data_IF_310607251687
#
_entry.id   IF_310607251687
#
_cell.length_a   1.000
_cell.length_b   1.000
_cell.length_c   1.000
_cell.angle_alpha   90.00
_cell.angle_beta   90.00
_cell.angle_gamma   90.00
#
_symmetry.space_group_name_H-M   'P 1'
#
loop_
_entity.id
_entity.type
_entity.pdbx_description
1 polymer ?
#
# COMPACT_ATOMS: atom_id res chain seq x y z
N UNK A 1 11.28 -16.39 -20.31
CA UNK A 1 12.06 -17.07 -19.21
C UNK A 1 11.69 -16.76 -18.43
N UNK A 2 12.06 -18.22 -17.31
CA UNK A 2 12.03 -19.03 -16.05
C UNK A 2 12.82 -19.03 -15.19
N UNK A 3 13.41 -18.90 -13.82
CA UNK A 3 14.79 -19.73 -13.36
C UNK A 3 13.64 -20.41 -11.97
N UNK A 4 14.63 -21.01 -11.33
CA UNK A 4 14.14 -21.28 -9.73
C UNK A 4 15.44 -21.66 -9.78
N UNK A 5 14.79 -21.56 -7.53
CA UNK A 5 15.91 -21.84 -6.64
C UNK A 5 15.50 -22.49 -6.07
N UNK A 6 16.31 -23.09 -5.08
CA UNK A 6 16.01 -24.37 -3.59
C UNK A 6 16.02 -23.43 -2.68
N UNK A 7 15.34 -23.49 -1.51
CA UNK A 7 15.66 -22.59 0.03
C UNK A 7 16.92 -22.34 0.05
N UNK A 8 17.96 -23.29 -0.12
CA UNK A 8 19.17 -22.75 -0.17
C UNK A 8 20.00 -21.60 -1.25
N UNK A 9 19.42 -21.23 -2.03
CA UNK A 9 19.83 -20.19 -2.82
C UNK A 9 20.39 -20.68 -4.29
N UNK A 10 20.36 -22.30 -4.08
CA UNK A 10 21.04 -22.93 -5.69
C UNK A 10 19.85 -23.12 -6.90
N UNK A 11 20.06 -22.45 -8.06
CA UNK A 11 20.02 -22.33 -9.11
C UNK A 11 19.52 -24.42 -9.30
N UNK A 12 18.30 -24.57 -9.28
CA UNK A 12 17.52 -25.76 -9.74
C UNK A 12 16.54 -26.10 -10.80
N UNK A 13 16.18 -26.09 -11.67
CA UNK A 13 14.67 -25.95 -12.31
C UNK A 13 14.01 -27.35 -12.32
N UNK A 14 14.65 -28.54 -11.40
CA UNK A 14 14.26 -29.29 -11.38
C UNK A 14 12.95 -29.13 -10.60
N UNK A 15 12.96 -28.73 -9.71
CA UNK A 15 11.58 -27.68 -9.03
C UNK A 15 10.69 -27.65 -10.05
N UNK A 16 10.68 -26.96 -11.02
CA UNK A 16 9.25 -26.45 -11.84
C UNK A 16 9.16 -28.19 -12.52
N UNK A 17 9.74 -29.30 -12.74
CA UNK A 17 9.81 -30.22 -13.53
C UNK A 17 10.61 -30.02 -15.13
N UNK A 18 11.61 -28.97 -14.86
CA UNK A 18 12.22 -28.52 -16.27
C UNK A 18 13.63 -28.92 -16.33
N UNK A 19 13.88 -28.72 -17.47
CA UNK A 19 15.37 -29.00 -17.91
C UNK A 19 15.94 -27.47 -18.50
N UNK A 20 17.77 -27.26 -18.14
CA UNK A 20 17.79 -26.16 -18.68
C UNK A 20 17.83 -26.09 -20.03
N UNK A 21 17.53 -24.77 -21.19
CA UNK A 21 17.55 -24.47 -22.26
C UNK A 21 17.94 -23.12 -22.47
N UNK A 22 18.18 -22.74 -21.75
CA UNK A 22 18.79 -21.27 -21.70
C UNK A 22 19.68 -21.05 -20.28
N UNK A 23 20.34 -19.18 -20.59
CA UNK A 23 21.40 -19.07 -19.64
C UNK A 23 21.11 -18.14 -18.88
N UNK A 24 19.45 -18.00 -18.52
CA UNK A 24 18.89 -16.21 -17.97
C UNK A 24 19.48 -14.71 -18.38
N UNK A 25 19.64 -14.92 -19.60
CA UNK A 25 20.39 -13.87 -20.03
C UNK A 25 19.63 -12.26 -19.75
N UNK A 26 17.93 -12.67 -20.03
CA UNK A 26 17.41 -11.24 -19.83
C UNK A 26 17.54 -11.14 -18.59
N UNK A 27 17.23 -11.70 -17.43
CA UNK A 27 16.90 -11.86 -15.60
C UNK A 27 18.03 -11.21 -15.21
N UNK A 28 18.88 -11.86 -15.92
CA UNK A 28 20.56 -11.45 -15.48
C UNK A 28 20.48 -9.98 -15.81
N UNK A 29 20.61 -9.58 -16.73
CA UNK A 29 20.22 -7.93 -17.52
C UNK A 29 19.53 -7.18 -16.59
N UNK A 30 18.18 -7.37 -16.87
CA UNK A 30 16.92 -6.90 -15.88
C UNK A 30 17.71 -6.47 -14.47
N UNK A 31 17.81 -7.87 -13.91
CA UNK A 31 18.32 -7.79 -12.37
C UNK A 31 19.63 -6.42 -11.94
N UNK A 32 20.27 -6.81 -12.94
CA UNK A 32 21.96 -5.42 -13.23
C UNK A 32 21.85 -4.41 -13.78
N UNK A 33 21.11 -4.20 -14.75
CA UNK A 33 20.94 -2.66 -14.85
C UNK A 33 19.86 -1.83 -14.73
N UNK A 34 18.49 -2.37 -14.16
CA UNK A 34 17.30 -1.98 -14.06
C UNK A 34 17.62 -0.99 -12.12
N UNK A 35 17.53 0.38 -12.29
CA UNK A 35 17.28 1.16 -11.34
C UNK A 35 16.48 0.90 -10.24
N UNK A 36 15.07 0.52 -10.56
CA UNK A 36 13.63 -0.34 -10.16
C UNK A 36 14.05 -1.77 -9.12
N UNK A 37 14.83 -2.21 -9.61
CA UNK A 37 14.91 -3.50 -9.06
C UNK A 37 16.04 -3.92 -7.91
N UNK A 38 16.24 -2.72 -6.92
CA UNK A 38 17.18 -2.37 -6.13
C UNK A 38 16.49 -3.32 -4.81
N UNK A 39 15.24 -3.44 -4.32
CA UNK A 39 14.41 -3.87 -3.75
C UNK A 39 14.50 -5.75 -4.04
N UNK A 40 14.32 -6.16 -5.50
CA UNK A 40 14.46 -7.39 -5.65
C UNK A 40 15.85 -8.11 -5.35
N UNK A 41 16.81 -7.03 -5.63
CA UNK A 41 18.50 -7.55 -5.69
C UNK A 41 18.63 -7.95 -4.03
N UNK A 42 17.84 -6.50 -3.00
CA UNK A 42 17.94 -7.03 -1.84
C UNK A 42 17.35 -8.52 -1.26
N UNK A 43 16.58 -8.26 -1.74
CA UNK A 43 15.88 -9.67 -1.38
C UNK A 43 16.32 -11.57 -1.65
N UNK A 44 16.95 -10.99 -2.83
CA UNK A 44 17.88 -12.62 -3.65
C UNK A 44 18.84 -12.37 -2.55
N UNK A 45 19.49 -11.38 -2.21
CA UNK A 45 20.80 -11.27 -1.25
C UNK A 45 20.55 -11.83 -0.21
N UNK A 46 19.56 -11.31 0.68
CA UNK A 46 19.09 -11.77 1.79
C UNK A 46 18.60 -13.81 2.34
N UNK A 47 18.09 -14.08 0.58
CA UNK A 47 17.93 -15.31 0.74
C UNK A 47 19.11 -16.02 -0.04
N UNK A 48 20.69 -15.50 -0.15
CA UNK A 48 21.59 -16.08 -0.41
C UNK A 48 21.57 -16.39 -2.23
N UNK A 49 20.53 -15.98 -2.87
CA UNK A 49 20.61 -16.00 -4.26
C UNK A 49 21.41 -15.56 -4.92
N UNK A 50 22.75 -16.33 -5.71
CA UNK A 50 23.60 -15.76 -6.37
C UNK A 50 22.74 -15.91 -8.20
N UNK A 51 22.13 -15.06 -8.92
CA UNK A 51 21.82 -14.92 -10.23
C UNK A 51 22.68 -14.59 -11.20
N UNK A 52 24.08 -14.31 -10.88
CA UNK A 52 24.80 -14.33 -12.21
C UNK A 52 25.20 -15.49 -12.76
N UNK A 53 24.92 -16.62 -12.26
CA UNK A 53 25.31 -17.58 -13.07
C UNK A 53 24.31 -18.77 -13.08
N UNK A 54 22.69 -18.24 -12.67
CA UNK A 54 21.69 -18.76 -13.02
C UNK A 54 21.40 -19.09 -14.65
N UNK A 55 20.93 -20.15 -14.72
CA UNK A 55 20.60 -20.81 -16.00
C UNK A 55 18.84 -20.81 -15.86
N UNK A 56 18.17 -20.90 -16.91
CA UNK A 56 17.01 -20.82 -17.21
C UNK A 56 16.32 -21.52 -17.92
N UNK A 57 15.03 -21.85 -17.71
CA UNK A 57 14.24 -22.43 -18.85
C UNK A 57 13.55 -21.15 -19.68
N UNK A 58 13.22 -21.36 -21.04
CA UNK A 58 12.53 -20.61 -22.04
C UNK A 58 11.32 -21.25 -22.34
N UNK A 59 10.03 -21.07 -22.39
CA UNK A 59 9.09 -21.30 -22.52
C UNK A 59 8.77 -21.31 -24.13
N UNK A 60 8.24 -19.72 -24.24
CA UNK A 60 7.90 -19.13 -25.17
C UNK A 60 9.31 -18.68 -26.26
N UNK A 61 8.90 -18.44 -27.43
CA UNK A 61 9.69 -18.15 -28.24
C UNK A 61 9.22 -17.23 -29.78
N UNK A 62 9.42 -16.67 -30.46
CA UNK A 62 9.00 -15.86 -31.60
C UNK A 62 8.06 -16.36 -32.83
N UNK A 63 7.88 -17.81 -32.77
CA UNK A 63 7.31 -19.10 -33.26
C UNK A 63 5.46 -19.43 -32.09
N UNK A 64 5.77 -18.90 -31.25
CA UNK A 64 4.78 -19.09 -30.27
C UNK A 64 3.79 -18.64 -30.71
N UNK A 65 2.00 -19.06 -30.81
CA UNK A 65 1.07 -18.36 -31.19
C UNK A 65 0.54 -17.76 -29.66
N UNK A 66 -0.08 -16.26 -29.80
CA UNK A 66 -1.48 -16.02 -29.46
C UNK A 66 -2.17 -16.98 -28.48
N UNK A 67 -2.39 -16.87 -27.10
CA UNK A 67 -3.02 -17.96 -26.28
C UNK A 67 -2.78 -19.17 -25.80
N UNK A 68 -1.25 -19.39 -26.52
CA UNK A 68 -0.51 -20.89 -25.88
C UNK A 68 -0.26 -20.69 -24.35
N UNK A 69 -0.38 -21.98 -23.80
CA UNK A 69 -0.09 -21.90 -22.31
C UNK A 69 0.36 -23.24 -21.88
N UNK A 70 0.95 -22.72 -21.08
CA UNK A 70 2.78 -23.66 -20.17
C UNK A 70 1.94 -24.03 -18.80
N UNK A 71 1.69 -25.07 -18.73
CA UNK A 71 1.57 -25.70 -17.08
C UNK A 71 2.87 -25.86 -16.21
N UNK A 72 2.72 -25.39 -14.92
CA UNK A 72 4.20 -25.91 -14.39
C UNK A 72 3.70 -25.96 -12.80
N UNK A 73 4.18 -27.32 -12.69
CA UNK A 73 3.70 -27.86 -10.54
C UNK A 73 5.04 -27.57 -9.99
N UNK A 74 5.07 -26.68 -8.81
CA UNK A 74 6.26 -26.73 -8.55
C UNK A 74 6.17 -28.05 -7.11
N UNK A 75 7.32 -28.91 -7.32
CA UNK A 75 7.30 -29.86 -6.63
C UNK A 75 7.75 -29.95 -5.61
N UNK A 76 8.64 -28.96 -5.32
CA UNK A 76 9.56 -28.35 -4.27
C UNK A 76 9.71 -26.93 -3.74
N UNK A 77 9.57 -26.81 -2.39
CA UNK A 77 9.66 -25.18 -2.02
C UNK A 77 11.02 -24.61 -2.73
N UNK A 78 10.79 -23.69 -2.95
CA UNK A 78 11.85 -23.27 -3.93
C UNK A 78 11.25 -21.62 -3.88
N UNK A 79 12.05 -20.78 -4.47
CA UNK A 79 11.97 -19.42 -5.36
C UNK A 79 11.86 -19.80 -6.78
N UNK A 80 11.16 -18.77 -7.19
CA UNK A 80 11.25 -18.89 -8.76
C UNK A 80 10.82 -17.62 -9.24
N UNK A 81 11.68 -17.15 -10.16
CA UNK A 81 11.80 -15.43 -10.94
C UNK A 81 11.21 -15.75 -12.54
N UNK A 82 10.40 -14.76 -12.84
CA UNK A 82 9.44 -15.22 -14.41
C UNK A 82 9.67 -14.27 -15.19
N UNK A 83 10.22 -14.09 -15.99
CA UNK A 83 10.78 -12.79 -16.83
C UNK A 83 10.09 -12.74 -18.52
N UNK A 84 9.43 -11.73 -18.90
CA UNK A 84 8.44 -12.15 -20.20
C UNK A 84 10.11 -10.70 -20.78
N UNK A 85 10.58 -11.34 -21.50
CA UNK A 85 11.79 -10.56 -22.67
C UNK A 85 11.60 -9.99 -23.95
N UNK A 86 11.20 -8.79 -23.55
CA UNK A 86 10.47 -8.04 -24.74
C UNK A 86 12.40 -6.94 -25.18
N UNK A 87 11.91 -6.65 -26.21
CA UNK A 87 12.78 -5.30 -27.11
C UNK A 87 12.36 -4.15 -26.85
N UNK A 88 13.00 -3.08 -26.27
CA UNK A 88 12.31 -1.38 -26.99
C UNK A 88 11.97 -1.22 -27.91
N UNK A 89 10.63 -1.20 -28.50
CA UNK A 89 9.87 -0.73 -29.18
C UNK A 89 10.45 0.53 -29.88
N UNK A 90 10.76 0.21 -31.37
CA UNK A 90 10.91 1.50 -32.19
C UNK A 90 9.41 2.10 -32.38
N UNK A 91 9.36 3.78 -32.58
CA UNK A 91 8.29 4.14 -32.47
C UNK A 91 7.81 4.15 -33.97
N UNK A 92 8.29 3.89 -34.75
CA UNK A 92 7.46 3.86 -36.17
C UNK A 92 7.29 2.24 -36.97
N UNK A 93 7.90 1.25 -35.91
CA UNK A 93 7.48 -0.88 -36.26
C UNK A 93 6.67 -0.78 -35.41
N UNK A 94 5.68 -0.20 -34.63
CA UNK A 94 4.75 -0.87 -34.01
C UNK A 94 4.54 -2.65 -33.48
N UNK A 95 5.80 -2.90 -33.53
CA UNK A 95 6.40 -4.43 -33.03
C UNK A 95 5.96 -4.10 -31.45
N UNK A 96 5.31 -4.17 -30.47
CA UNK A 96 4.78 -4.48 -29.46
C UNK A 96 5.01 -5.80 -28.61
N UNK A 97 5.83 -5.64 -28.01
CA UNK A 97 5.89 -6.93 -26.64
C UNK A 97 4.42 -7.64 -26.55
N UNK A 98 4.23 -8.60 -26.93
CA UNK A 98 2.77 -9.59 -26.32
C UNK A 98 2.87 -9.51 -24.64
N UNK A 99 1.68 -9.24 -23.79
CA UNK A 99 1.66 -9.49 -22.61
C UNK A 99 1.53 -11.19 -22.52
N UNK A 100 1.76 -11.27 -21.33
CA UNK A 100 1.97 -12.81 -20.68
C UNK A 100 1.16 -12.42 -19.33
N UNK A 101 0.13 -13.72 -19.41
CA UNK A 101 -0.68 -14.06 -18.08
C UNK A 101 -0.28 -14.49 -17.04
N UNK A 102 0.50 -14.44 -15.54
CA UNK A 102 1.11 -15.81 -14.99
C UNK A 102 -0.09 -15.87 -13.74
N UNK A 103 -0.88 -17.02 -13.59
CA UNK A 103 -1.61 -17.64 -12.35
C UNK A 103 -0.81 -18.63 -11.99
N UNK A 104 -0.68 -18.24 -10.67
CA UNK A 104 -0.54 -19.02 -9.35
C UNK A 104 -1.54 -19.62 -8.83
N UNK A 105 -1.56 -21.02 -8.86
CA UNK A 105 -2.46 -21.92 -8.06
C UNK A 105 -1.69 -22.36 -6.79
N UNK A 106 -2.26 -22.00 -5.47
CA UNK A 106 -1.88 -22.75 -4.34
C UNK A 106 -2.88 -24.42 -4.19
N UNK A 107 -1.80 -25.44 -4.06
CA UNK A 107 -2.14 -26.65 -3.65
C UNK A 107 -3.13 -26.57 -2.13
N UNK A 108 -2.75 -25.94 -1.52
CA UNK A 108 -3.58 -26.05 -0.15
C UNK A 108 -3.90 -24.74 -0.16
N UNK A 109 -5.50 -24.24 -0.20
CA UNK A 109 -6.25 -22.95 -0.04
C UNK A 109 -6.38 -22.79 1.64
N UNK A 110 -6.50 -23.90 2.49
CA UNK A 110 -7.23 -23.68 3.40
C UNK A 110 -6.35 -23.01 4.63
N UNK A 111 -4.71 -22.94 4.45
CA UNK A 111 -4.13 -22.26 5.51
C UNK A 111 -4.00 -20.74 5.45
N UNK A 112 -4.72 -19.71 5.69
CA UNK A 112 -5.37 -18.98 6.01
C UNK A 112 -4.58 -18.18 6.74
N UNK A 113 -4.31 -18.22 7.54
CA UNK A 113 -3.38 -18.16 8.82
C UNK A 113 -1.24 -17.99 7.75
N UNK A 114 -1.24 -18.01 6.73
CA UNK A 114 -0.09 -18.69 6.08
C UNK A 114 0.42 -17.69 4.88
N UNK A 115 -0.65 -16.76 4.22
CA UNK A 115 -0.43 -15.66 3.59
C UNK A 115 0.35 -13.88 3.91
N UNK A 116 1.08 -14.81 5.79
CA UNK A 116 1.67 -14.01 5.79
C UNK A 116 2.89 -12.74 4.86
N UNK A 117 2.95 -11.85 4.85
CA UNK A 117 3.84 -11.27 3.80
C UNK A 117 4.16 -9.54 4.97
N UNK A 118 4.97 -9.86 5.33
CA UNK A 118 5.81 -8.47 5.64
C UNK A 118 6.83 -7.58 4.62
N UNK A 119 6.49 -6.58 4.17
CA UNK A 119 7.16 -6.25 2.81
C UNK A 119 8.56 -6.18 3.50
N UNK A 120 9.95 -5.74 2.78
CA UNK A 120 10.97 -5.40 3.39
C UNK A 120 10.59 -4.14 3.49
N UNK A 121 11.52 -3.54 4.77
CA UNK A 121 11.62 -1.81 5.21
C UNK A 121 11.52 -0.94 3.52
N UNK A 122 10.92 0.17 3.87
CA UNK A 122 10.62 0.86 2.71
C UNK A 122 12.13 1.98 2.97
N UNK A 123 13.11 2.07 3.61
CA UNK A 123 14.03 2.32 4.45
C UNK A 123 14.83 1.69 5.85
N UNK A 124 15.81 2.06 6.71
CA UNK A 124 16.33 2.03 7.50
C UNK A 124 15.28 2.23 8.78
N UNK A 125 15.04 0.99 9.78
CA UNK A 125 13.26 1.69 10.24
C UNK A 125 14.68 1.66 11.89
N UNK A 126 13.73 3.14 12.37
CA UNK A 126 13.92 3.54 13.23
C UNK A 126 13.46 2.46 14.78
N UNK A 127 12.03 2.28 14.27
CA UNK A 127 11.26 1.43 15.51
C UNK A 127 10.56 0.75 14.43
N UNK A 128 9.79 -0.65 15.26
CA UNK A 128 9.27 -1.68 14.12
C UNK A 128 8.41 -2.17 15.41
N UNK A 129 7.15 -2.24 15.44
CA UNK A 129 5.68 -3.09 16.08
C UNK A 129 5.18 -4.04 15.19
N UNK A 130 4.85 -5.24 16.06
CA UNK A 130 3.99 -6.22 15.63
C UNK A 130 2.71 -5.77 16.76
N UNK A 131 1.84 -5.56 16.31
CA UNK A 131 0.60 -5.49 16.82
C UNK A 131 -0.24 -6.92 16.81
N UNK A 132 -0.02 -7.72 17.80
CA UNK A 132 -0.91 -8.88 17.75
C UNK A 132 -2.64 -8.41 17.31
N UNK A 133 -2.74 -9.74 16.75
CA UNK A 133 -4.15 -9.54 16.89
C UNK A 133 -5.17 -9.31 18.28
N UNK A 134 -6.75 -8.52 18.02
CA UNK A 134 -7.04 -8.02 18.84
C UNK A 134 -6.33 -7.49 19.81
N UNK A 135 -5.29 -6.50 20.06
CA UNK A 135 -4.78 -6.16 20.60
C UNK A 135 -4.49 -4.24 19.73
N UNK A 136 -4.42 -3.76 20.88
CA UNK A 136 -3.11 -2.07 20.09
C UNK A 136 -2.59 -1.31 20.69
N UNK A 137 -0.95 -0.92 20.53
CA UNK A 137 0.08 -0.55 20.61
C UNK A 137 -0.05 1.00 20.61
N UNK A 138 0.36 2.09 21.79
CA UNK A 138 0.63 3.31 21.72
C UNK A 138 2.04 3.69 21.12
N UNK A 139 2.43 4.36 20.70
CA UNK A 139 4.09 4.70 20.44
C UNK A 139 4.34 6.32 19.96
N UNK A 140 5.56 6.74 20.63
CA UNK A 140 5.75 8.31 19.81
C UNK A 140 6.42 8.50 18.92
N UNK A 141 6.20 9.58 18.15
CA UNK A 141 6.73 10.10 16.98
C UNK A 141 7.44 11.11 16.94
N UNK A 142 8.62 11.29 16.42
CA UNK A 142 9.00 12.72 16.12
C UNK A 142 8.53 13.44 15.23
N UNK A 143 8.24 14.55 14.42
CA UNK A 143 7.99 15.97 13.52
C UNK A 143 8.88 15.31 12.87
N UNK A 144 8.64 15.01 11.32
CA UNK A 144 9.12 14.86 10.01
C UNK A 144 9.27 13.01 10.39
N UNK A 145 9.16 12.53 11.17
CA UNK A 145 9.21 11.19 10.90
C UNK A 145 7.89 10.27 10.38
N UNK A 146 8.03 9.68 9.73
CA UNK A 146 7.46 8.64 8.64
C UNK A 146 6.25 7.38 9.89
N UNK A 147 5.18 7.25 9.51
CA UNK A 147 4.57 6.16 9.97
C UNK A 147 3.84 5.52 9.10
N UNK A 148 4.42 3.59 9.16
CA UNK A 148 3.67 2.68 8.05
C UNK A 148 2.98 2.15 8.66
N UNK A 149 1.65 1.83 8.46
CA UNK A 149 0.81 0.43 9.14
C UNK A 149 0.57 -0.25 7.84
N UNK A 150 0.90 -1.40 8.47
CA UNK A 150 1.04 -2.30 7.54
C UNK A 150 -0.26 -4.11 7.89
N UNK A 151 -0.75 -4.35 6.98
CA UNK A 151 -1.60 -5.13 6.75
C UNK A 151 -0.79 -6.48 6.46
N UNK A 152 0.02 -7.18 7.43
CA UNK A 152 0.68 -8.46 7.07
C UNK A 152 -0.04 -9.35 6.37
N UNK A 153 -1.40 -9.58 6.49
CA UNK A 153 -1.79 -11.13 6.33
C UNK A 153 -2.93 -11.08 5.26
N UNK A 154 -3.09 -9.47 4.73
CA UNK A 154 -4.44 -9.03 3.63
C UNK A 154 -5.45 -9.40 4.71
N UNK A 155 -6.81 -8.18 4.25
CA UNK A 155 -8.10 -7.74 4.84
C UNK A 155 -8.34 -7.93 6.34
N UNK A 156 -6.87 -7.54 6.85
CA UNK A 156 -6.93 -6.93 8.60
C UNK A 156 -7.53 -5.41 8.40
N UNK A 157 -8.15 -5.39 8.85
CA UNK A 157 -8.47 -3.93 9.14
C UNK A 157 -7.64 -3.38 10.64
N UNK A 158 -7.16 -2.05 10.48
CA UNK A 158 -6.41 -1.17 11.83
C UNK A 158 -7.12 0.03 12.17
N UNK A 159 -7.12 0.14 13.09
CA UNK A 159 -7.75 1.54 13.44
C UNK A 159 -6.71 2.25 13.49
N UNK A 160 -6.33 3.80 13.32
CA UNK A 160 -5.42 4.83 13.89
C UNK A 160 -5.55 5.92 14.17
N UNK A 161 -5.17 6.51 15.42
CA UNK A 161 -4.88 7.64 15.83
C UNK A 161 -3.80 8.24 15.84
N UNK A 162 -3.54 9.60 16.42
CA UNK A 162 -2.60 10.83 16.86
C UNK A 162 -3.02 11.44 17.37
N UNK A 163 -1.94 12.50 18.90
CA UNK A 163 -2.44 12.79 19.47
C UNK A 163 -1.06 14.31 19.27
N UNK A 164 -1.23 15.88 19.55
CA UNK A 164 -0.16 16.42 19.46
C UNK A 164 0.37 16.19 20.57
N UNK A 165 1.41 15.51 21.07
CA UNK A 165 2.44 14.63 22.16
C UNK A 165 2.21 16.10 23.11
N UNK A 166 3.28 17.34 22.74
CA UNK A 166 3.57 18.45 23.71
C UNK A 166 2.45 19.13 24.77
N UNK A 167 1.55 18.98 23.47
CA UNK A 167 0.20 19.36 24.42
C UNK A 167 -0.67 18.56 24.99
N UNK A 168 -0.36 17.09 24.64
CA UNK A 168 -1.13 15.92 25.73
C UNK A 168 -0.56 15.96 27.06
N UNK A 169 0.84 16.22 26.91
CA UNK A 169 2.09 16.39 28.22
C UNK A 169 1.66 17.77 29.08
N UNK A 170 0.38 18.83 28.61
CA UNK A 170 0.09 19.92 29.16
C UNK A 170 -1.44 19.35 29.92
N UNK A 171 -2.25 17.93 29.71
CA UNK A 171 -3.53 17.70 30.06
C UNK A 171 -4.77 17.98 28.73
N UNK A 172 -3.67 18.88 27.54
CA UNK A 172 -4.76 19.03 26.50
C UNK A 172 -4.75 18.03 25.36
N UNK A 173 -6.02 17.42 25.19
CA UNK A 173 -5.82 16.31 24.09
C UNK A 173 -6.37 17.10 22.72
N UNK A 174 -5.71 17.13 21.71
CA UNK A 174 -5.78 17.71 20.69
C UNK A 174 -5.26 16.44 19.91
N UNK A 175 -6.11 15.54 19.22
CA UNK A 175 -6.62 14.34 18.55
C UNK A 175 -6.63 14.55 17.43
N UNK A 176 -6.56 13.26 15.89
CA UNK A 176 -7.12 13.80 15.04
C UNK A 176 -8.97 13.87 14.98
N UNK A 177 -9.33 14.78 14.61
CA UNK A 177 -10.69 14.69 14.95
C UNK A 177 -11.19 14.96 12.66
N UNK A 178 -11.78 13.71 13.08
CA UNK A 178 -12.29 12.64 11.55
C UNK A 178 -13.36 14.11 10.97
N UNK A 179 -14.45 14.62 11.94
CA UNK A 179 -15.15 15.28 11.39
C UNK A 179 -14.82 16.96 10.70
N UNK A 180 -13.89 17.28 11.33
CA UNK A 180 -13.33 18.29 10.79
C UNK A 180 -12.07 17.96 9.65
N UNK A 181 -11.28 17.14 9.55
CA UNK A 181 -10.79 16.62 8.08
C UNK A 181 -11.88 16.28 6.80
N UNK A 182 -12.99 15.71 7.28
CA UNK A 182 -13.73 15.30 5.64
C UNK A 182 -14.19 16.79 5.63
N UNK A 183 -14.61 17.42 6.62
CA UNK A 183 -15.56 19.09 6.16
C UNK A 183 -13.95 19.82 5.39
N UNK A 184 -12.72 19.78 5.71
CA UNK A 184 -11.90 20.55 4.96
C UNK A 184 -11.27 19.84 4.19
N UNK A 185 -10.97 18.76 4.03
CA UNK A 185 -10.73 17.44 2.54
C UNK A 185 -11.82 17.95 1.83
N UNK A 186 -13.36 17.51 1.92
CA UNK A 186 -14.65 17.40 1.34
C UNK A 186 -14.45 15.88 0.68
N UNK A 187 -14.17 14.78 1.44
CA UNK A 187 -14.10 13.46 0.79
C UNK A 187 -14.15 12.79 2.55
N UNK A 188 -14.75 11.51 2.07
CA UNK A 188 -14.23 10.47 3.36
C UNK A 188 -13.62 10.45 4.47
N UNK A 189 -12.23 10.70 3.47
CA UNK A 189 -10.95 10.53 4.07
C UNK A 189 -9.46 11.16 3.32
N UNK A 190 -8.71 11.64 3.92
CA UNK A 190 -7.59 12.04 3.19
C UNK A 190 -7.09 10.93 1.94
N UNK A 191 -6.41 11.50 1.26
CA UNK A 191 -5.98 10.45 -0.20
C UNK A 191 -3.93 10.72 -0.38
N UNK A 192 -3.22 10.41 -0.88
CA UNK A 192 -2.10 10.71 -1.12
C UNK A 192 -2.30 12.43 -2.29
N UNK A 193 -1.69 13.14 -2.09
CA UNK A 193 -2.16 14.10 -3.47
C UNK A 193 -2.02 16.32 -2.37
N UNK A 194 -3.33 16.85 -2.61
CA UNK A 194 -3.61 17.85 -2.54
C UNK A 194 -4.62 17.78 -0.63
N UNK A 195 -5.33 16.75 -0.69
CA UNK A 195 -5.63 16.35 0.44
C UNK A 195 -5.53 15.65 1.04
N UNK A 196 -4.35 15.47 1.66
CA UNK A 196 -3.59 14.53 2.39
C UNK A 196 -3.19 14.81 3.69
N UNK A 197 -4.02 15.87 4.22
CA UNK A 197 -4.30 15.84 5.47
C UNK A 197 -5.11 15.26 7.00
N UNK A 198 -4.98 15.21 7.84
CA UNK A 198 -5.60 15.01 8.87
C UNK A 198 -5.44 15.85 9.87
N UNK A 199 -6.42 15.96 10.58
CA UNK A 199 -6.54 17.39 11.13
C UNK A 199 -7.20 17.29 12.69
N UNK A 200 -6.80 18.05 13.46
CA UNK A 200 -7.34 17.86 15.08
C UNK A 200 -8.89 19.13 15.04
N UNK A 201 -8.97 19.26 16.07
CA UNK A 201 -10.14 20.05 16.49
C UNK A 201 -9.97 21.64 15.85
N UNK A 202 -8.95 21.91 16.12
CA UNK A 202 -8.41 23.30 16.13
C UNK A 202 -7.54 23.47 14.38
N UNK A 203 -7.95 22.73 13.96
CA UNK A 203 -8.02 22.56 12.44
C UNK A 203 -6.28 22.25 12.22
N UNK A 204 -5.55 22.56 12.93
CA UNK A 204 -3.66 22.21 13.28
C UNK A 204 -3.57 20.93 12.91
N UNK A 205 -2.65 20.70 11.41
CA UNK A 205 -2.69 19.35 11.19
C UNK A 205 -1.74 18.70 11.87
N UNK A 206 -1.91 17.16 12.01
CA UNK A 206 -1.05 16.00 12.49
C UNK A 206 -0.20 15.28 11.65
N UNK A 207 -1.10 14.72 10.72
CA UNK A 207 -0.51 13.75 9.84
C UNK A 207 -0.66 14.07 8.58
N UNK A 208 0.16 13.60 7.89
CA UNK A 208 -0.06 13.73 6.05
C UNK A 208 0.13 12.14 5.41
N UNK A 209 -0.88 12.21 4.71
CA UNK A 209 -0.83 10.92 3.64
C UNK A 209 0.49 10.81 2.59
N UNK A 210 1.44 9.87 2.63
CA UNK A 210 2.33 9.91 1.65
C UNK A 210 2.37 8.92 0.56
N UNK A 211 2.14 8.24 1.62
CA UNK A 211 1.43 6.41 0.28
C UNK A 211 0.14 5.92 0.52
N UNK A 212 -0.36 5.29 0.46
CA UNK A 212 -1.96 4.56 0.29
C UNK A 212 -1.55 3.33 -0.59
N UNK A 213 -1.36 2.36 -0.47
CA UNK A 213 -1.53 1.38 -1.08
C UNK A 213 -2.88 -0.02 -1.21
N UNK A 214 -3.68 0.52 -0.72
CA UNK A 214 -5.38 -0.11 -0.62
C UNK A 214 -6.15 0.98 -1.28
N UNK A 215 -6.08 2.23 -0.97
CA UNK A 215 -7.19 3.10 -1.27
C UNK A 215 -8.51 2.88 -1.07
N UNK A 216 -8.64 2.58 0.01
CA UNK A 216 -9.43 2.60 0.63
C UNK A 216 -10.02 2.42 2.03
N UNK A 217 -10.55 3.08 3.40
CA UNK A 217 -10.34 3.35 4.43
C UNK A 217 -11.55 3.78 5.02
N UNK A 218 -11.89 4.62 6.31
CA UNK A 218 -12.98 5.15 6.51
C UNK A 218 -12.51 6.54 7.54
N UNK A 219 -13.20 7.48 7.80
CA UNK A 219 -13.25 8.78 8.88
C UNK A 219 -14.94 8.67 9.78
N UNK A 220 -15.25 8.07 9.48
CA UNK A 220 -16.89 8.51 9.65
C UNK A 220 -17.24 7.29 10.49
N UNK A 221 -17.09 5.97 10.53
CA UNK A 221 -17.52 5.17 11.69
C UNK A 221 -16.70 5.48 13.28
N UNK A 222 -16.88 4.55 14.42
CA UNK A 222 -15.75 4.75 15.48
C UNK A 222 -15.40 3.51 15.26
N UNK A 223 -14.39 3.58 16.38
CA UNK A 223 -13.70 2.01 16.22
C UNK A 223 -14.62 1.00 17.11
N UNK A 224 -14.36 -0.13 16.90
CA UNK A 224 -15.38 -0.86 17.37
C UNK A 224 -15.89 -1.08 19.24
N UNK A 225 -16.63 -1.33 19.46
CA UNK A 225 -16.94 -1.24 20.70
C UNK A 225 -17.74 -2.20 21.82
N UNK A 226 -17.34 -1.92 22.83
CA UNK A 226 -18.18 -3.31 23.82
C UNK A 226 -19.45 -3.22 22.83
N UNK A 227 -20.77 -1.72 23.15
CA UNK A 227 -21.77 -1.57 22.96
C UNK A 227 -22.21 -2.75 21.42
N UNK A 228 -21.34 -2.28 20.70
CA UNK A 228 -21.51 -2.97 19.37
C UNK A 228 -21.56 -4.46 18.99
N UNK A 229 -20.69 -5.12 19.92
CA UNK A 229 -20.94 -6.49 20.14
C UNK A 229 -21.79 -7.28 21.22
N UNK A 230 -22.28 -6.31 22.11
CA UNK A 230 -23.04 -6.96 22.88
C UNK A 230 -24.91 -6.69 22.45
N UNK A 231 -25.06 -5.60 21.74
CA UNK A 231 -26.15 -5.64 20.95
C UNK A 231 -26.14 -6.72 19.81
N UNK A 232 -25.06 -7.13 19.66
CA UNK A 232 -25.42 -8.66 18.24
C UNK A 232 -25.21 -10.17 19.38
N UNK A 233 -25.07 -9.61 20.38
CA UNK A 233 -25.49 -10.88 21.16
C UNK A 233 -24.01 -11.45 21.69
N UNK A 234 -22.63 -10.72 21.09
CA UNK A 234 -21.15 -11.24 21.73
C UNK A 234 -20.84 -11.07 23.06
N UNK A 235 -21.55 -10.88 23.90
CA UNK A 235 -20.61 -10.47 25.34
C UNK A 235 -19.64 -10.62 25.66
N UNK A 236 -18.55 -9.49 26.23
CA UNK A 236 -17.57 -9.54 26.40
C UNK A 236 -16.74 -9.55 25.58
N UNK A 237 -17.12 -9.53 24.04
CA UNK A 237 -16.15 -10.11 22.60
C UNK A 237 -14.99 -8.57 23.27
N UNK A 238 -13.55 -8.75 23.09
CA UNK A 238 -12.21 -8.00 22.98
C UNK A 238 -12.72 -6.46 21.60
N UNK A 239 -12.38 -5.23 21.64
CA UNK A 239 -13.10 -4.76 20.84
C UNK A 239 -11.74 -3.25 21.16
N UNK A 240 -11.65 -2.43 19.65
CA UNK A 240 -10.65 -1.43 19.44
C UNK A 240 -10.72 0.04 20.91
N UNK A 241 -11.83 0.00 21.07
CA UNK A 241 -11.83 1.45 21.41
C UNK A 241 -11.96 0.98 23.66
N UNK A 242 -11.99 -0.35 23.55
CA UNK A 242 -10.99 -0.73 25.17
C UNK A 242 -9.46 -0.90 24.72
N UNK A 243 -9.43 -1.48 23.79
CA UNK A 243 -7.70 -1.69 23.36
C UNK A 243 -7.24 -0.02 23.48
N UNK A 244 -7.66 0.73 22.84
CA UNK A 244 -6.73 2.27 23.21
C UNK A 244 -6.99 2.75 24.53
N UNK A 245 -8.10 2.54 25.47
CA UNK A 245 -8.21 3.01 26.62
C UNK A 245 -7.09 2.13 27.79
N UNK A 246 -6.29 1.52 26.93
CA UNK A 246 -5.48 0.51 27.85
C UNK A 246 -4.10 1.04 27.32
N UNK A 247 -4.38 1.83 26.44
CA UNK A 247 -2.66 2.11 25.61
C UNK A 247 -2.14 3.11 26.03
N UNK A 248 -3.08 4.25 25.50
CA UNK A 248 -3.18 5.64 25.94
C UNK A 248 -3.35 6.59 27.32
N UNK A 249 -3.66 4.99 28.31
CA UNK A 249 -3.47 5.44 29.51
C UNK A 249 -2.32 6.16 30.84
N UNK A 250 -1.31 4.99 29.96
CA UNK A 250 0.49 5.55 30.27
C UNK A 250 0.47 7.32 30.19
N UNK A 251 -0.26 8.07 28.64
CA UNK A 251 -0.50 9.08 28.25
C UNK A 251 -1.21 10.21 29.15
N UNK A 252 -1.98 9.95 30.02
CA UNK A 252 -2.96 10.88 30.90
C UNK A 252 -4.15 11.36 29.54
N UNK A 253 -4.25 10.41 28.44
CA UNK A 253 -5.63 10.48 27.86
C UNK A 253 -7.04 9.79 28.63
N UNK A 254 -7.82 10.52 28.46
CA UNK A 254 -9.69 9.94 28.80
C UNK A 254 -9.52 8.92 28.30
N UNK A 255 -10.63 8.10 29.28
CA UNK A 255 -11.01 6.68 28.33
C UNK A 255 -12.24 7.47 27.91
N UNK A 256 -12.48 6.46 26.71
CA UNK A 256 -13.80 6.65 25.90
C UNK A 256 -14.40 5.16 25.60
N UNK A 257 -15.84 4.99 25.79
CA UNK A 257 -16.61 4.15 25.32
C UNK A 257 -16.35 3.59 23.99
N UNK A 258 -16.35 4.66 23.47
CA UNK A 258 -16.32 4.91 21.69
C UNK A 258 -15.38 5.75 21.43
N UNK A 259 -13.93 5.66 20.18
CA UNK A 259 -12.93 6.25 19.59
C UNK A 259 -13.38 6.57 18.14
N UNK A 260 -13.30 7.69 18.28
CA UNK A 260 -13.31 8.07 16.60
C UNK A 260 -12.48 7.92 16.12
N UNK A 261 -11.51 7.10 14.93
CA UNK A 261 -10.84 6.53 14.81
C UNK A 261 -10.47 6.99 13.09
N UNK A 262 -9.39 6.86 12.75
CA UNK A 262 -9.28 6.31 11.60
C UNK A 262 -8.83 4.90 11.15
N UNK A 263 -10.17 4.77 10.33
CA UNK A 263 -10.26 2.86 9.66
C UNK A 263 -9.39 2.67 8.86
N UNK A 264 -8.51 2.36 9.20
CA UNK A 264 -7.50 2.08 7.69
C UNK A 264 -8.27 0.16 7.24
N UNK A 265 -7.94 0.22 5.84
CA UNK A 265 -8.37 -0.63 5.21
C UNK A 265 -10.00 -1.45 4.98
N UNK A 266 -10.89 -0.53 6.03
CA UNK A 266 -12.25 -1.06 5.96
C UNK A 266 -12.47 -0.92 5.06
N UNK A 267 -13.58 -1.41 4.25
CA UNK A 267 -14.27 -1.47 3.44
C UNK A 267 -15.62 -0.94 3.57
N UNK A 268 -16.01 0.27 4.19
CA UNK A 268 -17.10 0.48 5.11
C UNK A 268 -17.65 1.99 3.56
N UNK A 269 -18.39 2.33 3.45
CA UNK A 269 -19.74 3.17 3.03
C UNK A 269 -21.08 3.38 3.05
N UNK A 270 -21.21 4.93 2.79
CA UNK A 270 -23.15 4.63 2.98
C UNK A 270 -23.45 5.01 1.49
N UNK A 271 -24.54 3.86 1.12
CA UNK A 271 -25.09 3.81 -0.30
C UNK A 271 -26.22 5.06 -0.42
N UNK A 272 -26.62 4.63 -2.00
CA UNK A 272 -27.72 6.17 -2.25
C UNK A 272 -28.84 5.98 -1.19
N UNK A 273 -29.29 5.39 -0.06
CA UNK A 273 -30.20 4.98 0.44
C UNK A 273 -29.61 6.04 2.35
N UNK A 274 -28.87 5.84 2.19
CA UNK A 274 -27.68 6.70 3.47
C UNK A 274 -27.90 5.59 4.75
N UNK A 275 -27.36 4.66 4.08
CA UNK A 275 -27.08 3.28 4.83
C UNK A 275 -25.54 3.00 4.59
N UNK A 276 -25.17 3.23 5.96
CA UNK A 276 -23.65 2.82 6.18
C UNK A 276 -23.58 1.09 6.69
N UNK A 277 -22.93 0.37 5.50
CA UNK A 277 -22.55 -0.58 5.57
C UNK A 277 -21.10 -1.11 5.34
N UNK A 278 -20.61 -2.43 5.75
CA UNK A 278 -19.47 -2.72 5.64
C UNK A 278 -19.53 -3.91 4.89
N UNK A 279 -17.95 -4.54 4.11
CA UNK A 279 -18.19 -5.23 3.45
C UNK A 279 -16.49 -6.10 3.24
N UNK A 280 -15.63 -7.18 2.83
CA UNK A 280 -14.51 -7.44 3.56
C UNK A 280 -13.35 -6.44 2.78
N UNK A 281 -12.40 -6.39 3.43
CA UNK A 281 -11.59 -5.61 2.74
C UNK A 281 -10.84 -5.51 2.08
N UNK A 282 -10.29 -4.59 1.49
CA UNK A 282 -9.48 -4.72 -0.29
C UNK A 282 -7.96 -5.06 0.27
N UNK A 283 -7.20 -4.97 1.13
CA UNK A 283 -6.15 -4.69 1.51
C UNK A 283 -5.53 -6.46 1.40
N UNK A 284 -4.39 -6.47 0.95
CA UNK A 284 -3.77 -7.90 0.48
C UNK A 284 -2.62 -7.67 1.43
N UNK A 285 -1.82 -9.04 1.64
CA UNK A 285 -0.41 -9.01 2.77
C UNK A 285 0.40 -8.15 1.94
N UNK A 286 0.76 -7.15 2.49
CA UNK A 286 1.77 -6.18 2.61
C UNK A 286 1.29 -5.27 2.30
N UNK A 287 -0.40 -4.55 2.14
CA UNK A 287 -0.75 -3.06 1.74
C UNK A 287 -0.36 -2.39 3.02
N UNK A 288 -0.25 -1.28 2.49
CA UNK A 288 0.11 -0.46 4.15
C UNK A 288 -0.69 1.34 3.32
N UNK A 289 -0.39 1.85 4.40
CA UNK A 289 -0.84 3.69 4.48
C UNK A 289 0.79 4.13 5.08
N UNK A 290 1.15 4.92 4.23
CA UNK A 290 2.50 5.74 5.04
C UNK A 290 1.78 6.83 5.13
N UNK A 291 2.42 7.87 6.67
CA UNK A 291 1.88 9.04 7.31
C UNK A 291 3.52 9.48 7.14
N UNK A 292 2.95 10.64 6.88
CA UNK A 292 4.05 11.69 7.71
C UNK A 292 3.89 12.40 8.68
N UNK A 293 4.24 12.24 9.91
CA UNK A 293 4.33 13.74 11.02
C UNK A 293 4.53 14.94 11.04
N UNK A 294 3.76 15.78 11.16
CA UNK A 294 3.48 16.89 11.26
C UNK A 294 3.89 17.75 12.29
N UNK A 295 3.62 17.22 13.47
CA UNK A 295 4.44 17.11 14.81
C UNK A 295 4.79 16.41 15.97
N UNK A 296 5.40 16.61 16.85
CA UNK A 296 5.73 15.37 18.03
C UNK A 296 4.59 14.96 18.42
N UNK A 297 4.45 13.38 18.06
CA UNK A 297 2.75 13.14 17.89
C UNK A 297 2.79 11.64 19.16
N UNK A 298 2.08 11.62 20.02
CA UNK A 298 1.59 9.95 20.58
C UNK A 298 0.80 9.76 19.73
N UNK A 299 1.25 8.53 18.89
CA UNK A 299 0.19 7.54 18.09
C UNK A 299 -0.49 6.28 18.96
N UNK A 300 -1.42 5.61 18.44
CA UNK A 300 -2.35 4.35 18.47
C UNK A 300 -2.21 3.69 17.57
N UNK A 301 -2.20 2.76 16.86
CA UNK A 301 -2.99 1.61 16.42
C UNK A 301 -3.73 0.46 16.84
N UNK A 302 -4.39 -0.13 16.37
CA UNK A 302 -5.04 -1.11 16.82
C UNK A 302 -5.04 -2.20 15.46
N UNK A 303 -4.91 -3.49 16.36
CA UNK A 303 -5.62 -4.85 15.46
C UNK A 303 -6.88 -5.54 15.71
N UNK A 304 -7.92 -5.00 14.74
CA UNK A 304 -9.44 -4.88 14.90
C UNK A 304 -9.43 -6.33 15.19
N UNK A 305 -10.29 -6.59 16.05
CA UNK A 305 -10.36 -8.02 16.44
C UNK A 305 -11.89 -8.82 15.93
N UNK A 306 -12.59 -7.57 14.78
CA UNK A 306 -13.83 -7.87 14.85
C UNK A 306 -14.15 -9.34 14.00
N UNK A 307 -14.95 -10.19 14.23
CA UNK A 307 -14.99 -11.84 13.48
C UNK A 307 -16.76 -12.15 13.44
N UNK A 308 -17.51 -10.88 13.45
CA UNK A 308 -18.69 -11.00 13.93
C UNK A 308 -19.66 -10.26 12.58
N UNK A 309 -19.04 -9.82 11.72
CA UNK A 309 -19.49 -9.09 10.65
C UNK A 309 -18.12 -9.55 9.03
N UNK A 310 -18.27 -8.54 8.00
CA UNK A 310 -17.38 -8.65 6.38
C UNK A 310 -16.34 -8.62 7.20
N UNK A 311 -15.97 -7.47 8.33
CA UNK A 311 -14.52 -6.83 8.74
C UNK A 311 -13.79 -8.33 8.77
N UNK A 312 -11.99 -8.24 8.58
CA UNK A 312 -11.62 -8.85 8.77
C UNK A 312 -11.76 -10.24 8.15
N UNK A 313 -12.36 -10.23 6.99
CA UNK A 313 -12.47 -11.38 6.50
C UNK A 313 -13.12 -12.94 7.57
N UNK A 314 -13.94 -12.03 8.48
CA UNK A 314 -14.09 -13.38 9.98
C UNK A 314 -12.92 -13.79 10.49
N UNK A 315 -11.80 -12.98 10.21
CA UNK A 315 -10.32 -13.43 10.51
C UNK A 315 -9.09 -12.71 10.87
N UNK A 316 -9.74 -12.16 12.32
CA UNK A 316 -8.53 -11.06 12.81
C UNK A 316 -6.91 -11.65 12.98
N UNK A 317 -6.44 -10.89 12.65
CA UNK A 317 -4.98 -11.07 12.17
C UNK A 317 -3.90 -10.22 12.41
N UNK A 318 -2.50 -10.24 12.77
CA UNK A 318 -1.78 -8.80 13.66
C UNK A 318 -1.55 -7.44 12.54
N UNK A 319 -1.35 -6.59 12.84
CA UNK A 319 -0.99 -5.37 11.88
C UNK A 319 0.38 -5.10 11.95
N UNK A 320 1.27 -4.77 11.24
CA UNK A 320 2.97 -3.92 11.20
C UNK A 320 2.88 -2.64 11.50
N UNK A 321 3.50 -2.34 12.23
CA UNK A 321 3.80 -0.67 12.11
C UNK A 321 5.40 -0.34 12.22
N UNK A 322 6.18 0.71 11.41
CA UNK A 322 7.50 0.84 11.15
C UNK A 322 7.18 2.09 11.01
N UNK A 323 8.27 3.01 11.98
CA UNK A 323 8.79 4.18 11.73
C UNK A 323 10.27 4.87 11.62
N UNK A 324 9.47 5.72 10.35
CA UNK A 324 11.40 5.81 9.85
C UNK A 324 11.45 7.24 10.15
N UNK A 325 13.08 7.40 9.83
CA UNK A 325 13.34 8.97 9.94
C UNK A 325 13.21 10.01 9.19
N UNK A 326 13.03 11.29 9.50
CA UNK A 326 12.72 12.55 8.85
C UNK A 326 13.90 12.96 7.53
N UNK A 327 14.70 11.97 7.66
CA UNK A 327 16.25 12.39 6.71
C UNK A 327 15.75 11.45 5.44
N UNK A 328 14.97 10.69 5.31
CA UNK A 328 14.92 10.12 3.99
C UNK A 328 13.42 10.54 3.61
N UNK A 329 13.47 10.45 2.26
CA UNK A 329 12.38 11.18 1.20
C UNK A 329 11.78 10.18 0.83
N UNK A 330 10.11 10.24 1.22
CA UNK A 330 9.72 8.87 0.46
C UNK A 330 8.23 10.16 -0.35
N UNK A 331 8.78 9.46 -2.03
CA UNK A 331 7.88 10.40 -2.73
C UNK A 331 5.98 9.57 -2.52
N UNK A 332 5.41 10.93 -2.88
CA UNK A 332 3.60 10.94 -2.73
C UNK A 332 3.65 9.78 -3.63
N UNK A 333 2.87 8.45 -3.57
CA UNK A 333 2.23 7.88 -4.11
C UNK A 333 1.01 7.14 -3.88
N UNK A 334 -0.17 7.09 -4.33
CA UNK A 334 -1.30 6.02 -4.55
C UNK A 334 -0.68 4.82 -5.33
N UNK A 335 -1.82 3.76 -4.70
CA UNK A 335 -1.43 2.48 -5.28
C UNK A 335 -2.49 2.30 -6.09
N UNK A 336 -1.88 1.87 -7.32
CA UNK A 336 -2.67 1.41 -8.43
C UNK A 336 -2.14 -0.16 -8.69
N UNK A 337 -3.45 -0.55 -9.70
CA UNK A 337 -3.97 -1.91 -9.85
C UNK A 337 -4.31 -1.72 -11.38
N UNK A 338 -3.88 -2.04 -12.02
CA UNK A 338 -4.19 -2.11 -13.68
C UNK A 338 -5.40 -3.57 -13.85
N UNK A 339 -5.78 -4.19 -13.12
CA UNK A 339 -7.22 -4.86 -12.79
C UNK A 339 -6.83 -5.74 -11.41
N UNK A 340 -8.36 -6.26 -11.09
CA UNK A 340 -8.35 -6.89 -9.97
C UNK A 340 -7.44 -7.66 -9.86
N UNK A 341 -7.31 -8.60 -10.39
CA UNK A 341 -5.37 -9.74 -10.32
C UNK A 341 -4.53 -9.39 -9.93
N UNK A 342 -3.84 -8.10 -10.91
CA UNK A 342 -2.77 -7.58 -11.02
C UNK A 342 -1.94 -7.05 -9.71
N UNK A 343 -0.56 -7.69 -9.75
CA UNK A 343 0.13 -6.93 -8.78
C UNK A 343 0.13 -5.33 -8.18
N UNK A 344 0.67 -5.15 -7.40
CA UNK A 344 0.60 -3.62 -6.92
C UNK A 344 1.58 -2.82 -7.70
N UNK A 345 1.49 -1.70 -7.98
CA UNK A 345 2.15 -0.69 -8.36
C UNK A 345 2.03 0.80 -7.89
N UNK A 346 2.92 0.85 -7.13
CA UNK A 346 3.20 2.85 -6.66
C UNK A 346 2.96 3.59 -7.95
N UNK A 347 1.88 4.59 -7.88
CA UNK A 347 2.14 5.36 -8.95
C UNK A 347 3.53 6.40 -9.02
N UNK A 348 3.55 6.43 -10.48
CA UNK A 348 4.95 7.42 -10.88
C UNK A 348 4.95 8.46 -11.32
N UNK A 349 6.15 8.92 -11.10
CA UNK A 349 6.74 10.54 -11.49
C UNK A 349 6.55 10.17 -12.94
N UNK A 350 6.03 10.99 -14.34
CA UNK A 350 6.29 10.96 -15.36
C UNK A 350 7.61 11.53 -15.51
N UNK A 351 8.01 11.47 -17.01
CA UNK A 351 9.55 12.16 -17.55
C UNK A 351 9.47 13.49 -17.43
N UNK A 352 8.02 14.30 -17.32
CA UNK A 352 7.80 15.36 -17.33
C UNK A 352 7.69 16.28 -16.01
N UNK A 353 7.42 15.16 -15.34
CA UNK A 353 7.10 15.49 -13.61
C UNK A 353 7.95 17.12 -13.46
N UNK A 354 9.13 16.43 -13.24
CA UNK A 354 10.26 17.86 -12.49
C UNK A 354 9.86 18.88 -13.13
N UNK A 355 9.60 19.51 -14.14
CA UNK A 355 8.93 20.65 -15.05
C UNK A 355 8.03 21.35 -14.42
N UNK A 356 6.96 19.97 -14.72
CA UNK A 356 5.49 20.41 -14.30
C UNK A 356 4.94 20.42 -12.80
N UNK A 357 5.80 20.03 -12.11
CA UNK A 357 5.56 20.04 -10.40
C UNK A 357 6.19 21.57 -9.63
N UNK A 358 6.60 22.09 -10.75
CA UNK A 358 7.38 23.37 -10.30
C UNK A 358 5.91 24.42 -10.83
N UNK A 359 5.17 23.93 -11.60
CA UNK A 359 4.16 24.66 -12.06
C UNK A 359 3.00 24.61 -11.33
N UNK A 360 2.80 23.53 -11.26
CA UNK A 360 1.85 23.18 -10.12
C UNK A 360 2.15 22.28 -8.76
N UNK A 361 1.01 22.63 -7.95
CA UNK A 361 0.91 21.18 -7.07
C UNK A 361 0.15 20.35 -6.89
N UNK A 362 -1.60 20.85 -7.76
CA UNK A 362 -2.85 19.78 -8.06
C UNK A 362 -2.11 18.93 -9.25
N UNK A 363 -1.47 17.75 -8.84
CA UNK A 363 -1.56 17.21 -9.36
C UNK A 363 -2.75 15.94 -9.19
N UNK A 364 -3.44 14.91 -10.29
CA UNK A 364 -4.12 13.86 -9.82
C UNK A 364 -2.94 12.64 -10.65
N UNK A 365 -4.11 11.26 -10.28
CA UNK A 365 -3.12 10.14 -11.00
C UNK A 365 -4.18 9.79 -11.92
N UNK A 366 -3.82 9.45 -12.87
CA UNK A 366 -3.82 9.04 -14.07
C UNK A 366 -3.20 7.59 -14.86
N UNK A 367 -4.04 6.19 -14.92
CA UNK A 367 -3.46 5.30 -14.97
C UNK A 367 -1.73 4.78 -13.98
N UNK A 368 -2.15 5.20 -13.01
CA UNK A 368 -0.27 4.52 -12.19
C UNK A 368 0.22 5.78 -12.65
N UNK A 369 0.01 6.80 -13.16
CA UNK A 369 0.81 8.70 -13.14
C UNK A 369 0.26 9.29 -12.65
N UNK A 370 1.21 10.15 -11.67
CA UNK A 370 1.00 11.50 -11.59
C UNK A 370 1.26 12.47 -12.51
N UNK A 371 0.17 13.33 -12.82
CA UNK A 371 0.14 14.32 -14.43
C UNK A 371 -0.67 16.00 -13.78
N UNK A 372 -0.16 16.47 -13.71
CA UNK A 372 -1.06 17.98 -13.42
C UNK A 372 -2.55 17.97 -14.19
N UNK A 373 -3.60 18.02 -12.96
CA UNK A 373 -4.46 18.25 -13.08
C UNK A 373 -5.09 19.71 -13.42
N UNK A 374 -4.45 20.77 -13.29
CA UNK A 374 -4.36 21.84 -13.31
C UNK A 374 -3.31 22.71 -13.36
N UNK A 375 -2.60 23.37 -13.90
CA UNK A 375 -1.57 24.49 -14.17
C UNK A 375 -1.85 26.10 -12.90
N UNK A 376 -0.82 26.36 -12.04
CA UNK A 376 -1.02 27.66 -11.58
C UNK A 376 -0.99 28.82 -12.04
N UNK A 377 -2.27 30.28 -12.38
CA UNK A 377 -2.01 31.08 -12.61
C UNK A 377 -3.08 31.49 -13.80
N UNK A 378 -3.08 29.70 -14.54
CA UNK A 378 -3.89 29.80 -16.20
C UNK A 378 -5.33 29.37 -15.81
N UNK A 379 -6.31 29.72 -15.97
CA UNK A 379 -7.55 29.19 -15.84
C UNK A 379 -8.18 28.24 -16.87
N UNK A 380 -8.82 27.49 -16.72
CA UNK A 380 -9.55 26.65 -17.92
C UNK A 380 -9.75 27.26 -19.05
N UNK A 381 -10.80 28.48 -19.30
CA UNK A 381 -10.78 29.25 -20.41
C UNK A 381 -9.33 29.61 -20.98
N UNK A 382 -8.38 29.97 -20.15
CA UNK A 382 -7.18 30.59 -20.91
C UNK A 382 -6.44 29.31 -21.16
N UNK A 383 -6.60 28.04 -20.41
CA UNK A 383 -5.73 27.17 -21.26
C UNK A 383 -6.70 26.09 -22.23
N UNK A 384 -7.98 26.45 -22.51
CA UNK A 384 -8.75 26.15 -23.61
C UNK A 384 -8.28 26.44 -24.98
N UNK A 385 -8.39 28.36 -24.57
CA UNK A 385 -8.16 28.90 -25.56
C UNK A 385 -6.56 29.24 -26.38
N UNK A 386 -5.37 28.84 -25.44
CA UNK A 386 -4.61 28.61 -25.68
C UNK A 386 -4.27 27.09 -26.74
N UNK A 387 -4.93 25.97 -25.69
CA UNK A 387 -5.19 24.50 -26.96
C UNK A 387 -5.67 24.99 -27.77
N UNK A 388 -6.40 26.34 -28.47
CA UNK A 388 -7.13 26.40 -29.94
C UNK A 388 -6.32 27.06 -30.72
N UNK A 389 -5.14 28.34 -29.64
CA UNK A 389 -4.95 29.19 -30.99
C UNK A 389 -3.08 28.75 -31.27
N UNK A 390 -2.88 28.11 -30.03
CA UNK A 390 -1.51 28.18 -29.77
C UNK A 390 -0.75 26.58 -30.21
N UNK A 391 0.50 26.71 -30.21
CA UNK A 391 0.91 24.99 -29.70
C UNK A 391 0.96 24.76 -28.21
N UNK A 392 -0.02 23.32 -28.20
CA UNK A 392 0.43 22.64 -26.77
C UNK A 392 1.18 21.43 -26.60
N UNK A 393 1.44 21.17 -25.91
CA UNK A 393 2.14 19.48 -25.20
C UNK A 393 1.44 19.22 -24.36
N UNK A 394 1.20 17.71 -24.50
CA UNK A 394 0.20 17.12 -23.19
C UNK A 394 1.15 15.92 -23.13
N UNK A 395 1.08 15.82 -21.76
CA UNK A 395 1.71 14.59 -21.34
C UNK A 395 0.80 13.24 -21.15
N UNK A 396 1.07 12.32 -22.22
CA UNK A 396 -0.10 11.48 -22.51
C UNK A 396 0.61 10.19 -21.66
N UNK A 397 1.84 10.34 -20.71
CA UNK A 397 2.73 8.60 -20.53
C UNK A 397 1.61 7.85 -19.97
N UNK A 398 0.09 8.58 -19.22
CA UNK A 398 -0.56 7.71 -18.55
C UNK A 398 -1.50 7.01 -19.57
N UNK A 399 -1.49 6.81 -20.88
CA UNK A 399 -2.36 6.41 -21.86
C UNK A 399 -1.59 4.81 -22.64
N UNK A 400 -0.20 4.22 -22.04
CA UNK A 400 0.21 3.32 -22.71
C UNK A 400 0.16 2.54 -21.20
#
# INVERSE_FOLDING_TARGET
EIVSFDKDGKNELGIIGRQKNANANFIKYILTNSPDNKFLISKLKKRKIDFHNANSCNLFNSETVSGETEELTALENGFIIIAAPGKSMLVDKQEVASDLEIKVLRKNINNKKLDYFLPDPLSDTKEEYLIKDSTALAYEVKEGDFIQVIDIYGQQCSDFMAFNSPLLQKGKEFSIDARVTRSIVGGAYPMPGLFAKYFDKNQDTLVEVIQDTCGRHDTFGTACTLKYYEDMGYFGHPNCSDNYNGQLEPFGVEKRKGWQAINLFFNTSINTTNVLFSDIPWSRPGDYVLFQAQKDLVCVSSACPCDVDAANDWNPTDVYVRVYSKKKIFSKATGYRKNANSDFILTKQTAFHERTSVMTKDMMDSAGFWIPNKYNNYGTIEEYTACRNNVVVMDLSSLR
#
